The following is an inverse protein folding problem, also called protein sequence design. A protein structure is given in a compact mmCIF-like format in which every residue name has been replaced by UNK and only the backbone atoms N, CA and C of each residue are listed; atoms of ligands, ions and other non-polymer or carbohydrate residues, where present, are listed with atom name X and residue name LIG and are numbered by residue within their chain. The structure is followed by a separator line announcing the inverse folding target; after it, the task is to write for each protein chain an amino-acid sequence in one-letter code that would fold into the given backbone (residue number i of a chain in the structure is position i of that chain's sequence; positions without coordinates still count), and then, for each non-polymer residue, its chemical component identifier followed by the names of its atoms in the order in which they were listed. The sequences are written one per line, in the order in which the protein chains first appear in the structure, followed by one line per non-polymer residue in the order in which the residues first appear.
data_IF_923864747439
#
_entry.id   IF_923864747439
#
_cell.length_a   1.000
_cell.length_b   1.000
_cell.length_c   1.000
_cell.angle_alpha   90.00
_cell.angle_beta   90.00
_cell.angle_gamma   90.00
#
_symmetry.space_group_name_H-M   'P 1'
#
loop_
_entity.id
_entity.type
_entity.pdbx_description
1 polymer ?
#
# COMPACT_ATOMS: atom_id res chain seq x y z
N UNK A 1 -6.16 -14.76 4.88
CA UNK A 1 -5.70 -14.45 3.68
C UNK A 1 -6.20 -14.33 2.54
N UNK A 2 -7.00 -15.66 1.62
CA UNK A 2 -7.65 -15.60 0.62
C UNK A 2 -8.64 -14.53 0.72
N UNK A 3 -9.77 -14.17 1.87
CA UNK A 3 -10.57 -13.47 1.65
C UNK A 3 -10.23 -11.84 1.72
N UNK A 4 -9.28 -11.67 2.30
CA UNK A 4 -8.62 -10.44 2.24
C UNK A 4 -8.41 -9.53 0.65
N UNK A 5 -7.69 -10.43 0.02
CA UNK A 5 -7.74 -10.58 -1.72
C UNK A 5 -8.64 -10.36 -2.23
N UNK A 6 -9.75 -11.46 -1.97
CA UNK A 6 -11.20 -10.90 -2.76
C UNK A 6 -12.01 -10.05 -2.48
N UNK A 7 -12.22 -9.40 -1.34
CA UNK A 7 -12.42 -7.82 -0.89
C UNK A 7 -11.89 -6.85 -1.83
N UNK A 8 -10.22 -6.54 -1.39
CA UNK A 8 -9.67 -6.36 -1.80
C UNK A 8 -9.72 -5.78 -4.00
N UNK A 9 -9.71 -7.01 -4.18
CA UNK A 9 -10.06 -6.93 -6.28
C UNK A 9 -12.10 -6.27 -6.02
N UNK A 10 -12.78 -6.47 -5.27
CA UNK A 10 -13.78 -5.54 -5.21
C UNK A 10 -14.03 -4.46 -5.10
N UNK A 11 -13.17 -3.66 -4.33
CA UNK A 11 -12.45 -2.32 -4.02
C UNK A 11 -11.88 -2.09 -5.05
N UNK A 12 -11.15 -2.20 -5.53
CA UNK A 12 -10.54 -1.99 -6.98
C UNK A 12 -11.21 -1.95 -8.46
N UNK A 13 -11.76 -3.22 -8.53
CA UNK A 13 -13.29 -2.87 -9.28
C UNK A 13 -13.84 -1.73 -9.56
N UNK A 14 -14.66 -1.49 -8.09
CA UNK A 14 -15.15 -0.02 -7.89
C UNK A 14 -14.44 1.43 -8.11
N UNK A 15 -13.40 1.42 -7.54
CA UNK A 15 -12.71 2.31 -8.12
C UNK A 15 -12.17 2.90 -9.67
N UNK A 16 -11.44 1.62 -9.85
CA UNK A 16 -11.66 1.46 -11.45
C UNK A 16 -12.63 2.23 -12.31
N UNK A 17 -13.88 1.81 -12.28
CA UNK A 17 -15.11 2.41 -12.80
C UNK A 17 -14.96 3.84 -13.32
N UNK A 18 -14.47 4.81 -12.41
CA UNK A 18 -14.86 5.91 -11.92
C UNK A 18 -13.40 6.55 -13.06
N UNK A 19 -12.73 5.66 -13.76
CA UNK A 19 -11.34 5.87 -14.40
C UNK A 19 -11.92 6.61 -16.29
N UNK A 20 -11.50 7.60 -16.43
CA UNK A 20 -11.89 8.11 -17.98
C UNK A 20 -11.97 7.14 -18.30
N UNK A 21 -12.18 6.57 -19.97
CA UNK A 21 -12.09 5.60 -20.49
C UNK A 21 -10.84 5.39 -21.31
N UNK A 22 -10.17 6.74 -21.60
CA UNK A 22 -8.35 6.70 -21.81
C UNK A 22 -7.63 5.72 -20.73
N UNK A 23 -7.88 6.06 -19.72
CA UNK A 23 -7.19 5.26 -18.68
C UNK A 23 -7.50 4.06 -18.38
N UNK A 24 -8.81 3.99 -18.32
CA UNK A 24 -9.37 2.31 -18.05
C UNK A 24 -8.53 1.52 -19.09
N UNK A 25 -8.47 1.99 -20.82
CA UNK A 25 -8.72 1.03 -21.62
C UNK A 25 -6.47 1.11 -21.47
N UNK A 26 -6.07 1.36 -20.69
CA UNK A 26 -4.60 1.39 -20.63
C UNK A 26 -4.37 0.02 -19.63
N UNK A 27 -4.95 -0.09 -18.75
CA UNK A 27 -5.31 -1.59 -18.07
C UNK A 27 -5.31 -2.64 -18.97
N UNK A 28 -4.76 -4.02 -18.95
CA UNK A 28 -5.14 -5.09 -19.58
C UNK A 28 -6.58 -5.49 -19.47
N UNK A 29 -7.14 -6.02 -20.30
CA UNK A 29 -8.74 -6.76 -20.10
C UNK A 29 -8.49 -8.28 -19.18
N UNK A 30 -7.35 -8.93 -19.47
CA UNK A 30 -7.04 -10.05 -18.40
C UNK A 30 -7.34 -9.55 -17.05
N UNK A 31 -6.57 -8.64 -17.01
CA UNK A 31 -6.39 -8.05 -15.26
C UNK A 31 -7.56 -7.84 -15.12
N UNK A 32 -8.17 -7.16 -15.51
CA UNK A 32 -9.41 -6.35 -14.96
C UNK A 32 -10.57 -7.60 -14.96
N UNK A 33 -10.36 -8.87 -16.02
CA UNK A 33 -11.03 -9.65 -16.09
C UNK A 33 -10.51 -10.62 -14.85
N UNK A 34 -9.68 -10.91 -14.26
CA UNK A 34 -9.00 -11.78 -13.10
C UNK A 34 -9.73 -11.17 -11.73
N UNK A 35 -9.57 -9.73 -11.66
CA UNK A 35 -10.21 -9.31 -10.86
C UNK A 35 -11.59 -9.82 -10.28
N UNK A 36 -12.45 -9.39 -11.66
CA UNK A 36 -13.66 -9.61 -11.67
C UNK A 36 -14.29 -10.99 -11.15
N UNK A 37 -13.39 -12.01 -11.70
CA UNK A 37 -13.50 -13.26 -11.78
C UNK A 37 -13.15 -14.00 -10.02
N UNK A 38 -12.28 -13.29 -9.62
CA UNK A 38 -11.91 -13.10 -7.86
C UNK A 38 -12.33 -12.65 -7.13
N UNK A 39 -13.17 -11.82 -7.37
CA UNK A 39 -13.63 -10.82 -6.43
C UNK A 39 -14.64 -11.47 -5.33
N UNK A 40 -15.10 -10.65 -4.40
CA UNK A 40 -16.39 -11.33 -3.05
C UNK A 40 -17.33 -10.15 -3.93
N UNK A 41 -18.27 -11.30 -4.44
CA UNK A 41 -19.76 -10.66 -5.11
C UNK A 41 -20.68 -9.97 -3.71
N UNK A 42 -20.67 -10.84 -2.57
CA UNK A 42 -21.34 -10.43 -1.79
C UNK A 42 -20.79 -9.27 -0.76
N UNK A 43 -19.42 -8.82 -0.87
CA UNK A 43 -19.00 -7.48 -0.44
C UNK A 43 -19.54 -6.54 -0.84
N UNK A 44 -20.19 -5.23 -0.43
CA UNK A 44 -20.62 -4.17 -1.04
C UNK A 44 -19.57 -2.82 -0.45
N UNK A 45 -18.69 -2.85 -1.26
CA UNK A 45 -18.00 -1.35 -1.65
C UNK A 45 -18.79 -0.58 -2.12
N UNK A 46 -18.87 0.78 -1.50
CA UNK A 46 -18.89 1.66 -2.46
C UNK A 46 -18.24 3.02 -1.82
N UNK A 47 -17.65 3.78 -3.00
CA UNK A 47 -16.33 4.88 -3.62
C UNK A 47 -17.49 5.78 -3.47
N UNK A 48 -17.09 6.95 -2.85
CA UNK A 48 -18.06 8.08 -2.69
C UNK A 48 -16.88 9.37 -3.76
N UNK A 49 -17.09 9.39 -4.85
CA UNK A 49 -16.29 10.65 -5.95
C UNK A 49 -16.35 11.80 -5.40
N UNK A 50 -16.81 12.45 -4.37
CA UNK A 50 -16.83 13.66 -3.70
C UNK A 50 -15.40 13.62 -2.64
N UNK A 51 -15.15 12.29 -1.97
CA UNK A 51 -14.12 12.42 -0.69
C UNK A 51 -13.11 11.56 -1.31
N UNK A 52 -11.85 12.57 -0.62
CA UNK A 52 -10.66 11.68 -1.27
C UNK A 52 -10.23 10.14 -1.18
N UNK A 53 -9.35 9.96 -1.78
CA UNK A 53 -9.30 8.25 -1.67
C UNK A 53 -8.88 7.95 -0.45
N UNK A 54 -7.87 8.48 0.21
CA UNK A 54 -7.12 8.57 1.46
C UNK A 54 -8.25 8.34 2.68
N UNK A 55 -9.44 9.08 2.46
CA UNK A 55 -9.99 9.70 3.42
C UNK A 55 -10.88 8.67 3.38
N UNK A 56 -11.35 7.54 2.56
CA UNK A 56 -12.17 6.36 2.18
C UNK A 56 -11.75 5.19 2.87
N UNK A 57 -12.14 4.26 3.50
CA UNK A 57 -11.84 3.08 4.04
C UNK A 57 -11.73 1.82 3.01
N UNK A 58 -10.49 2.26 1.89
CA UNK A 58 -9.95 0.76 1.18
C UNK A 58 -8.93 -0.16 2.25
N UNK A 59 -9.38 -1.22 1.75
CA UNK A 59 -7.93 -1.80 2.50
C UNK A 59 -6.68 -1.81 2.13
N UNK A 60 -5.25 -2.28 2.95
CA UNK A 60 -4.69 -2.42 2.89
C UNK A 60 -4.11 -3.13 0.97
N UNK A 61 -4.65 -4.16 1.48
CA UNK A 61 -4.64 -5.03 0.36
C UNK A 61 -4.72 -4.70 -1.56
N UNK A 62 -6.60 -3.82 -1.08
CA UNK A 62 -6.88 -2.89 -2.19
C UNK A 62 -5.23 -1.67 -2.99
N UNK A 63 -5.22 -0.76 -1.63
CA UNK A 63 -3.98 0.27 -1.63
C UNK A 63 -2.76 -0.32 -2.69
N UNK A 64 -2.31 -1.62 -2.11
CA UNK A 64 -1.19 -2.25 -3.01
C UNK A 64 -1.48 -2.87 -4.24
N UNK A 65 -2.47 -3.06 -4.58
CA UNK A 65 -2.83 -3.37 -6.18
C UNK A 65 -3.11 -2.10 -7.03
N UNK A 66 -3.71 -0.73 -6.07
CA UNK A 66 -4.05 0.19 -6.97
C UNK A 66 -2.26 0.63 -7.33
N UNK A 67 -1.48 1.09 -5.92
CA UNK A 67 0.09 1.51 -6.57
C UNK A 67 0.88 0.39 -7.15
N UNK A 68 0.23 -1.08 -7.85
CA UNK A 68 1.18 -1.64 -8.57
C UNK A 68 0.21 -1.50 -10.26
N UNK A 69 -0.92 -1.17 -9.90
CA UNK A 69 -1.58 -0.68 -11.57
C UNK A 69 -1.17 0.72 -11.76
N UNK A 70 -0.72 1.60 -10.86
CA UNK A 70 -0.28 3.01 -10.90
C UNK A 70 0.96 2.71 -12.04
N UNK A 71 1.93 2.31 -10.56
CA UNK A 71 3.34 1.82 -11.25
C UNK A 71 3.25 0.96 -12.60
N UNK A 72 2.22 -0.09 -13.15
CA UNK A 72 2.39 -0.54 -14.62
C UNK A 72 1.95 0.03 -15.43
N UNK A 73 1.02 0.93 -15.32
CA UNK A 73 0.27 1.59 -16.51
C UNK A 73 0.12 3.15 -16.84
N UNK A 74 0.50 3.90 -15.19
CA UNK A 74 0.13 5.18 -15.43
C UNK A 74 1.70 5.83 -15.46
N UNK A 75 2.47 5.08 -13.86
CA UNK A 75 3.30 6.07 -13.89
C UNK A 75 4.32 6.37 -14.98
N UNK A 76 5.13 7.55 -14.83
CA UNK A 76 6.39 8.01 -15.86
C UNK A 76 7.41 7.13 -15.67
N UNK A 77 8.49 6.94 -16.40
CA UNK A 77 9.67 6.05 -16.01
C UNK A 77 10.20 7.16 -14.37
N UNK A 78 10.49 8.97 -14.46
CA UNK A 78 10.77 8.60 -12.97
C UNK A 78 10.14 8.94 -11.92
N UNK A 79 8.53 8.43 -11.81
CA UNK A 79 8.08 8.29 -10.95
C UNK A 79 8.18 6.64 -10.79
N UNK A 80 8.28 5.56 -11.47
CA UNK A 80 8.92 4.03 -11.54
C UNK A 80 10.23 4.38 -10.73
N UNK A 81 11.03 5.19 -11.48
CA UNK A 81 12.27 5.14 -10.23
C UNK A 81 12.37 5.37 -8.84
N UNK A 82 11.42 6.27 -9.01
CA UNK A 82 11.37 6.93 -7.19
C UNK A 82 10.73 6.08 -6.57
N UNK A 83 9.72 5.05 -7.43
CA UNK A 83 8.52 4.25 -6.58
C UNK A 83 9.75 2.90 -5.80
N UNK A 84 10.57 2.53 -7.12
CA UNK A 84 11.58 1.25 -6.60
C UNK A 84 12.49 1.77 -5.79
N UNK A 85 13.23 2.82 -5.36
CA UNK A 85 14.06 3.22 -5.08
C UNK A 85 13.54 3.26 -3.46
N UNK A 86 12.57 3.61 -3.42
CA UNK A 86 11.30 3.97 -1.78
C UNK A 86 11.55 2.62 -1.80
N UNK A 87 10.54 1.68 -2.41
CA UNK A 87 10.92 -0.06 -2.30
C UNK A 87 12.23 -0.84 -1.34
N UNK A 88 12.74 -0.38 -2.32
CA UNK A 88 14.85 -0.89 -2.01
C UNK A 88 14.89 -0.66 -0.50
N UNK A 89 14.96 1.33 -0.16
CA UNK A 89 15.04 1.43 1.42
C UNK A 89 14.28 0.66 2.03
N UNK A 90 12.71 0.61 1.89
CA UNK A 90 11.96 0.14 2.80
C UNK A 90 12.07 -1.22 3.00
N UNK A 91 12.62 -2.26 1.96
CA UNK A 91 12.88 -3.43 2.35
C UNK A 91 14.38 -3.59 3.21
N UNK A 92 15.41 -2.72 2.50
CA UNK A 92 16.85 -2.33 3.48
C UNK A 92 16.24 -1.87 5.19
N UNK A 93 15.81 -0.75 5.56
CA UNK A 93 15.48 -1.05 6.68
C UNK A 93 14.73 -2.44 7.33
N UNK A 94 13.31 -3.19 6.63
CA UNK A 94 12.96 -4.04 7.03
C UNK A 94 13.86 -5.45 7.39
N UNK A 95 15.01 -5.42 6.69
CA UNK A 95 16.11 -6.29 6.77
C UNK A 95 17.06 -6.13 8.09
N UNK A 96 17.50 -4.79 8.16
CA UNK A 96 18.02 -4.28 9.16
C UNK A 96 17.31 -4.54 10.61
N UNK A 97 15.78 -4.00 10.77
CA UNK A 97 14.97 -4.51 12.45
C UNK A 97 14.97 -6.20 12.35
N UNK A 98 14.89 -6.71 10.87
CA UNK A 98 14.84 -8.36 11.31
C UNK A 98 16.28 -8.77 12.07
N UNK A 99 17.35 -8.04 11.35
CA UNK A 99 18.76 -8.66 11.57
C UNK A 99 19.26 -8.22 13.47
N UNK A 100 18.29 -7.35 13.86
CA UNK A 100 18.37 -6.72 15.20
C UNK A 100 17.64 -7.12 16.01
N UNK A 101 16.63 -7.99 15.84
CA UNK A 101 15.39 -8.43 16.17
C UNK A 101 16.25 -9.90 16.95
N UNK A 102 16.68 -10.56 16.03
CA UNK A 102 16.78 -11.91 15.57
C UNK A 102 18.45 -11.72 15.85
N UNK A 103 18.98 -10.87 16.45
CA UNK A 103 20.30 -10.65 16.76
C UNK A 103 20.74 -12.07 17.95
N UNK A 104 21.62 -12.86 17.72
CA UNK A 104 21.89 -14.48 18.58
C UNK A 104 22.04 -13.69 20.34
N UNK A 105 23.37 -12.28 20.03
CA UNK A 105 23.64 -11.63 20.82
C UNK A 105 22.91 -11.51 22.00
N UNK A 106 21.60 -10.74 21.20
CA UNK A 106 20.84 -9.97 21.82
C UNK A 106 19.36 -10.98 22.89
N UNK A 107 19.50 -12.05 22.12
CA UNK A 107 18.53 -13.12 22.82
C UNK A 107 19.41 -13.81 23.87
N UNK A 108 21.19 -14.11 24.01
CA UNK A 108 21.26 -14.41 25.50
C UNK A 108 21.64 -13.32 26.12
N UNK A 109 21.59 -12.26 25.90
CA UNK A 109 20.98 -11.05 27.05
C UNK A 109 20.34 -11.08 27.56
N UNK A 110 19.04 -11.53 27.38
CA UNK A 110 17.89 -11.14 28.05
C UNK A 110 17.09 -12.56 29.06
N UNK A 111 18.13 -13.08 28.98
CA UNK A 111 17.93 -14.56 29.92
C UNK A 111 18.94 -14.34 30.90
N UNK A 112 19.63 -12.98 31.44
CA UNK A 112 19.78 -13.12 32.31
C UNK A 112 19.90 -11.79 33.15
N UNK A 113 18.40 -11.10 32.98
CA UNK A 113 18.20 -9.58 33.37
C UNK A 113 16.57 -9.76 33.90
N UNK A 114 16.30 -10.72 33.97
CA UNK A 114 14.30 -11.05 34.91
C UNK A 114 14.53 -9.88 36.16
N UNK A 115 15.09 -8.59 36.10
CA UNK A 115 14.22 -8.03 37.45
C UNK A 115 14.18 -6.11 36.86
N UNK A 116 13.51 -6.06 37.21
CA UNK A 116 12.55 -4.50 36.64
C UNK A 116 13.64 -3.58 36.09
N UNK A 117 12.72 -3.03 35.05
CA UNK A 117 12.78 -1.83 34.61
C UNK A 117 11.80 -1.74 33.20
N UNK A 118 10.10 -0.89 33.37
CA UNK A 118 9.63 -0.47 32.46
C UNK A 118 10.41 0.19 31.32
N UNK A 119 11.32 -0.36 30.29
CA UNK A 119 11.61 0.55 29.63
C UNK A 119 10.62 0.85 28.33
N UNK A 120 9.79 2.23 28.68
CA UNK A 120 9.08 2.72 27.58
C UNK A 120 10.03 2.87 26.05
N UNK A 121 9.89 2.01 25.44
CA UNK A 121 10.59 1.78 23.96
C UNK A 121 10.02 2.91 23.35
N UNK A 122 11.00 3.82 23.07
CA UNK A 122 10.43 5.05 22.20
C UNK A 122 10.63 4.25 21.22
N UNK A 123 9.36 4.06 19.93
CA UNK A 123 9.14 3.61 19.09
C UNK A 123 8.75 4.58 17.76
N UNK A 124 9.12 5.81 18.11
CA UNK A 124 8.79 7.10 16.93
C UNK A 124 9.80 7.44 16.38
N UNK A 125 10.90 6.73 15.58
CA UNK A 125 12.21 7.36 14.41
C UNK A 125 11.89 6.15 13.58
N UNK A 126 11.54 5.02 12.96
CA UNK A 126 11.61 4.16 11.93
C UNK A 126 10.14 4.49 11.63
N UNK A 127 9.20 4.49 12.39
CA UNK A 127 7.66 4.49 11.64
C UNK A 127 7.42 5.99 11.27
N UNK A 128 7.81 7.22 11.37
CA UNK A 128 7.93 8.19 11.09
C UNK A 128 8.20 8.12 9.91
N UNK A 129 9.52 7.30 9.61
CA UNK A 129 9.76 8.00 8.52
C UNK A 129 9.40 6.70 7.71
N UNK A 130 9.01 5.70 7.65
CA UNK A 130 7.92 4.89 7.03
C UNK A 130 6.33 5.34 6.37
N UNK A 131 6.04 6.12 7.25
CA UNK A 131 4.76 7.13 7.31
C UNK A 131 5.20 8.27 6.25
N UNK A 132 6.34 8.99 6.32
CA UNK A 132 6.57 10.60 5.80
C UNK A 132 6.59 9.73 4.33
N UNK A 133 6.93 8.87 3.93
CA UNK A 133 7.49 7.96 2.18
C UNK A 133 6.41 7.35 2.09
N UNK A 134 5.22 7.24 2.87
CA UNK A 134 3.84 6.37 2.08
C UNK A 134 3.13 7.82 2.38
N UNK A 135 3.43 8.95 2.82
CA UNK A 135 2.21 10.22 2.55
C UNK A 135 2.59 10.81 1.28
N UNK A 136 3.96 11.13 0.85
CA UNK A 136 4.38 11.77 -0.24
C UNK A 136 4.16 10.38 -1.38
N UNK A 137 4.39 9.63 -1.59
CA UNK A 137 4.00 8.60 -2.91
C UNK A 137 2.30 8.86 -2.59
N UNK A 138 1.45 8.26 -1.33
CA UNK A 138 -0.07 8.32 -1.50
C UNK A 138 -0.66 9.50 -2.15
N UNK A 139 0.13 10.72 -1.65
CA UNK A 139 -0.39 12.47 -2.23
C UNK A 139 -0.07 12.38 -3.64
N UNK A 140 0.69 12.10 -4.32
CA UNK A 140 0.89 12.21 -5.67
C UNK A 140 0.07 11.38 -6.34
N UNK A 141 -0.25 9.96 -6.50
CA UNK A 141 -1.02 8.87 -6.54
C UNK A 141 -2.48 9.64 -6.47
N UNK A 142 -2.85 10.15 -5.01
CA UNK A 142 -4.07 10.86 -5.01
C UNK A 142 -4.03 12.05 -5.61
N UNK A 143 -3.16 12.57 -5.85
CA UNK A 143 -3.26 13.85 -7.14
C UNK A 143 -3.68 13.43 -8.22
N UNK A 144 -2.77 12.31 -8.54
CA UNK A 144 -3.52 11.46 -10.29
C UNK A 144 -4.89 11.29 -9.95
N UNK A 145 -5.21 10.63 -9.08
CA UNK A 145 -6.40 10.24 -9.14
C UNK A 145 -7.70 11.32 -8.78
N UNK A 146 -6.88 12.13 -8.04
CA UNK A 146 -8.10 13.77 -8.35
C UNK A 146 -8.26 14.29 -9.22
N UNK A 147 -7.28 14.51 -10.61
CA UNK A 147 -7.03 14.90 -12.20
C UNK A 147 -8.13 14.00 -12.77
N UNK A 148 -7.82 12.36 -12.56
CA UNK A 148 -9.11 12.11 -13.25
C UNK A 148 -10.47 12.09 -12.79
N UNK A 149 -10.79 12.56 -11.48
CA UNK A 149 -12.30 12.42 -10.69
C UNK A 149 -12.47 14.04 -11.36
N UNK A 150 -11.82 15.21 -11.45
CA UNK A 150 -12.01 16.26 -12.07
C UNK A 150 -12.60 16.64 -13.41
N UNK A 151 -12.74 15.74 -13.83
CA UNK A 151 -13.03 15.62 -15.20
C UNK A 151 -14.70 14.94 -15.68
#
# INVERSE_FOLDING_TARGET
MITAYKRAYTEVIEIIKYFPNEEYAKIPLEKINYYKENMDKDYNFQINPNIELEKQNISREANAILVTLFNDYFATDRQKEILNNLLKQNQQILEELKQEKYNPNNLFMQSKTQQQNTVTIQENNSENSLIEIKENFFTKFTNFIKNIFKR
#
